data_IF_360110928600
#
_entry.id   IF_360110928600
#
_cell.length_a   1.000
_cell.length_b   1.000
_cell.length_c   1.000
_cell.angle_alpha   90.00
_cell.angle_beta   90.00
_cell.angle_gamma   90.00
#
_symmetry.space_group_name_H-M   'P 1'
#
loop_
_entity.id
_entity.type
_entity.pdbx_description
1 polymer ?
#
# COMPACT_ATOMS: atom_id res chain seq x y z
N UNK A 1 9.05 15.63 -24.44
CA UNK A 1 8.62 14.43 -23.28
C UNK A 1 9.41 14.38 -21.95
N UNK A 2 9.21 14.87 -21.13
CA UNK A 2 10.28 14.18 -19.44
C UNK A 2 9.19 13.11 -19.73
N UNK A 3 10.53 11.87 -19.84
CA UNK A 3 10.22 10.44 -19.49
C UNK A 3 10.69 10.39 -17.91
N UNK A 4 9.96 10.54 -16.90
CA UNK A 4 10.62 10.39 -15.94
C UNK A 4 10.91 9.12 -15.38
N UNK A 5 12.24 9.44 -14.88
CA UNK A 5 13.30 8.29 -14.78
C UNK A 5 13.06 7.58 -13.79
N UNK A 6 12.60 6.39 -14.21
CA UNK A 6 12.61 5.03 -13.47
C UNK A 6 13.81 5.33 -12.54
N UNK A 7 13.74 4.40 -10.94
CA UNK A 7 14.48 4.90 -10.19
C UNK A 7 14.44 3.43 -9.32
N UNK A 8 15.77 2.76 -8.78
CA UNK A 8 15.63 1.70 -8.32
C UNK A 8 14.87 1.39 -7.18
N UNK A 9 14.52 2.54 -6.15
CA UNK A 9 13.01 2.28 -5.84
C UNK A 9 11.85 2.21 -6.30
N UNK A 10 11.42 3.14 -7.39
CA UNK A 10 10.38 3.07 -8.32
C UNK A 10 10.64 1.58 -9.25
N UNK A 11 11.79 0.71 -9.00
CA UNK A 11 11.68 -0.73 -9.91
C UNK A 11 11.10 -1.97 -8.74
N UNK A 12 12.00 -1.54 -7.74
CA UNK A 12 11.60 -2.58 -6.56
C UNK A 12 10.29 -2.29 -5.96
N UNK A 13 9.14 -1.19 -5.90
CA UNK A 13 8.02 -0.51 -5.63
C UNK A 13 7.10 -1.79 -6.65
N UNK A 14 7.09 -1.49 -8.07
CA UNK A 14 6.81 -2.43 -9.09
C UNK A 14 7.16 -4.08 -8.38
N UNK A 15 8.28 -4.70 -8.42
CA UNK A 15 8.78 -6.00 -8.39
C UNK A 15 8.01 -6.43 -7.15
N UNK A 16 7.64 -5.87 -6.16
CA UNK A 16 6.67 -6.32 -4.78
C UNK A 16 5.44 -6.51 -5.16
N UNK A 17 4.63 -5.28 -5.81
CA UNK A 17 3.63 -5.29 -6.32
C UNK A 17 2.97 -6.53 -6.80
N UNK A 18 4.19 -6.89 -8.22
CA UNK A 18 3.99 -7.81 -8.83
C UNK A 18 3.99 -9.12 -7.96
N UNK A 19 4.74 -9.35 -7.27
CA UNK A 19 4.94 -10.71 -6.28
C UNK A 19 3.91 -10.34 -5.46
N UNK A 20 3.17 -9.72 -4.85
CA UNK A 20 2.20 -9.60 -4.04
C UNK A 20 0.70 -9.92 -4.53
N UNK A 21 0.84 -9.39 -6.10
CA UNK A 21 -0.54 -10.11 -7.14
C UNK A 21 -0.22 -11.19 -7.22
N UNK A 22 0.88 -12.08 -7.26
CA UNK A 22 1.38 -13.59 -7.95
C UNK A 22 0.75 -14.44 -6.48
N UNK A 23 1.08 -13.90 -5.42
CA UNK A 23 0.99 -14.51 -4.22
C UNK A 23 -0.70 -14.54 -4.13
N UNK A 24 -1.14 -13.72 -4.08
CA UNK A 24 -2.44 -13.25 -3.68
C UNK A 24 -3.42 -14.31 -4.77
N UNK A 25 -2.94 -15.05 -6.01
CA UNK A 25 -3.60 -15.71 -6.93
C UNK A 25 -3.44 -17.23 -6.57
N UNK A 26 -2.29 -17.36 -5.98
CA UNK A 26 -2.07 -18.28 -5.36
C UNK A 26 -2.37 -19.41 -3.54
N UNK A 27 -2.67 -18.37 -3.29
CA UNK A 27 -2.89 -18.90 -2.09
C UNK A 27 -4.46 -19.06 -1.76
N UNK A 28 -5.15 -19.92 -1.14
CA UNK A 28 -5.84 -20.59 -0.66
C UNK A 28 -7.38 -19.40 -0.77
N UNK A 29 -8.63 -19.37 -0.58
CA UNK A 29 -9.17 -18.27 -0.46
C UNK A 29 -9.39 -18.48 1.18
N UNK A 30 -9.80 -17.05 1.73
CA UNK A 30 -10.16 -16.93 2.95
C UNK A 30 -8.76 -16.75 4.26
N UNK A 31 -7.49 -17.07 3.50
CA UNK A 31 -5.97 -17.15 3.71
C UNK A 31 -5.64 -16.36 3.71
N UNK A 32 -4.46 -15.77 4.50
CA UNK A 32 -3.97 -14.72 4.57
C UNK A 32 -2.48 -15.10 4.91
N UNK A 33 -1.46 -14.46 4.64
CA UNK A 33 -0.37 -14.44 4.57
C UNK A 33 0.81 -13.41 4.33
N UNK A 34 1.22 -13.29 5.78
CA UNK A 34 1.94 -12.47 6.21
C UNK A 34 3.79 -12.55 6.17
N UNK A 35 4.43 -11.46 5.78
CA UNK A 35 5.56 -11.25 5.38
C UNK A 35 6.19 -10.03 6.34
N UNK A 36 6.91 -10.63 7.49
CA UNK A 36 7.76 -9.91 8.31
C UNK A 36 9.11 -9.39 7.97
N UNK A 37 9.67 -8.12 7.82
CA UNK A 37 10.94 -7.81 7.96
C UNK A 37 11.25 -6.77 8.85
N UNK A 38 12.59 -6.38 9.18
CA UNK A 38 12.78 -5.20 9.53
C UNK A 38 12.76 -4.05 8.68
N UNK A 39 12.25 -3.82 7.13
CA UNK A 39 12.19 -3.09 6.64
C UNK A 39 10.94 -2.86 5.80
N UNK A 40 10.24 -3.79 5.93
CA UNK A 40 9.28 -4.30 5.14
C UNK A 40 7.56 -4.78 5.47
N UNK A 41 7.10 -4.69 5.50
CA UNK A 41 5.77 -5.81 6.10
C UNK A 41 4.58 -6.07 4.87
N UNK A 42 4.75 -6.91 4.64
CA UNK A 42 3.65 -7.42 3.44
C UNK A 42 2.51 -8.33 3.87
N UNK A 43 1.51 -8.08 3.46
CA UNK A 43 0.06 -8.54 3.72
C UNK A 43 -0.68 -9.15 2.51
N UNK A 44 -0.61 -10.74 2.52
CA UNK A 44 -1.36 -10.61 1.31
C UNK A 44 -2.82 -11.98 1.95
N UNK A 45 -3.91 -11.39 0.92
CA UNK A 45 -5.02 -12.13 1.19
C UNK A 45 -6.13 -12.36 0.55
N UNK A 46 -6.42 -13.40 -0.16
CA UNK A 46 -7.65 -14.05 -0.87
C UNK A 46 -9.16 -13.18 -0.31
N UNK A 47 -9.90 -12.19 -0.59
CA UNK A 47 -10.69 -11.66 -0.31
C UNK A 47 -11.70 -12.04 -0.86
N UNK A 48 -13.38 -12.39 -0.29
CA UNK A 48 -14.45 -12.52 -0.71
C UNK A 48 -15.56 -11.33 -0.18
N UNK A 49 -16.33 -11.50 -1.19
CA UNK A 49 -17.18 -10.07 -1.52
C UNK A 49 -17.81 -8.97 -0.39
N UNK A 50 -17.72 -9.70 1.21
CA UNK A 50 -18.19 -9.13 2.07
C UNK A 50 -18.06 -8.52 3.37
N UNK A 51 -16.35 -8.18 3.12
CA UNK A 51 -15.63 -7.47 4.13
C UNK A 51 -14.73 -6.84 3.73
N UNK A 52 -14.57 -5.15 4.35
CA UNK A 52 -13.49 -4.32 4.49
C UNK A 52 -12.10 -5.18 4.86
N UNK A 53 -11.44 -4.94 4.02
CA UNK A 53 -9.67 -4.84 3.98
C UNK A 53 -9.10 -3.91 5.18
N UNK A 54 -9.02 -4.36 6.78
CA UNK A 54 -8.01 -3.50 7.45
C UNK A 54 -6.87 -3.97 6.98
N UNK A 55 -5.62 -3.07 7.28
CA UNK A 55 -4.02 -3.18 7.53
C UNK A 55 -4.20 -1.86 8.85
N UNK A 56 -2.94 -2.29 9.93
CA UNK A 56 -2.89 -3.89 10.05
C UNK A 56 -4.20 -4.32 10.68
N UNK A 57 -4.01 -5.51 10.20
CA UNK A 57 -5.42 -6.60 10.72
C UNK A 57 -5.37 -6.80 12.02
N UNK A 58 -6.68 -6.87 12.52
CA UNK A 58 -6.67 -7.15 14.15
C UNK A 58 -6.43 -8.17 14.66
N UNK A 59 -5.87 -8.69 15.78
CA UNK A 59 -5.16 -9.87 16.34
C UNK A 59 -3.84 -10.16 15.35
N UNK A 60 -3.39 -9.39 15.00
CA UNK A 60 -2.25 -9.80 13.95
C UNK A 60 -0.67 -9.90 14.91
N UNK A 61 0.36 -11.05 14.88
CA UNK A 61 1.33 -11.03 15.56
C UNK A 61 2.53 -10.07 14.45
N UNK A 62 2.31 -9.02 14.75
CA UNK A 62 3.21 -7.42 13.94
C UNK A 62 4.76 -7.43 14.68
N UNK A 63 5.49 -7.38 13.48
CA UNK A 63 6.69 -6.41 14.29
C UNK A 63 6.09 -5.55 14.97
N UNK A 64 7.20 -4.99 16.10
CA UNK A 64 7.22 -3.76 17.13
C UNK A 64 7.24 -2.57 15.81
N UNK A 65 8.49 -2.13 14.86
CA UNK A 65 8.59 -0.97 14.19
C UNK A 65 6.68 -1.16 13.41
N UNK A 66 6.06 -1.99 12.95
CA UNK A 66 4.86 -1.79 12.56
C UNK A 66 3.84 -1.54 13.42
N UNK A 67 3.84 -1.44 14.82
CA UNK A 67 2.73 -1.17 15.43
C UNK A 67 3.00 0.27 15.71
N UNK A 68 4.37 0.94 15.82
CA UNK A 68 4.50 2.30 16.23
C UNK A 68 4.73 2.79 15.05
N UNK A 69 4.57 2.34 14.00
CA UNK A 69 4.29 2.84 12.85
C UNK A 69 2.58 3.78 12.75
N UNK A 70 1.81 3.47 13.41
CA UNK A 70 0.56 3.70 13.23
C UNK A 70 -0.31 3.73 11.73
N UNK A 71 0.32 3.28 10.86
CA UNK A 71 0.09 3.24 9.61
C UNK A 71 -1.37 2.73 9.38
N UNK A 72 -2.12 2.88 9.10
CA UNK A 72 -3.76 2.27 8.80
C UNK A 72 -4.14 2.24 7.42
N UNK A 73 -5.02 1.57 7.16
CA UNK A 73 -5.62 1.16 5.95
C UNK A 73 -6.85 0.70 6.22
N UNK A 74 -8.00 1.18 5.43
CA UNK A 74 -9.48 0.57 4.85
C UNK A 74 -9.80 -0.06 3.66
N UNK A 75 -9.54 -0.63 3.20
CA UNK A 75 -10.37 -0.81 1.69
C UNK A 75 -11.69 -0.73 2.00
N UNK A 76 -12.67 -0.59 1.03
CA UNK A 76 -13.93 -0.35 1.37
C UNK A 76 -14.39 -2.04 0.60
N UNK A 77 -15.28 -2.52 1.07
CA UNK A 77 -16.03 -3.86 0.61
C UNK A 77 -16.52 -3.57 -1.00
N UNK A 78 -17.45 -1.96 -1.13
CA UNK A 78 -17.64 -1.57 -2.37
C UNK A 78 -16.30 -1.62 -3.48
N UNK A 79 -15.31 -1.57 -3.24
CA UNK A 79 -13.90 -1.73 -4.20
C UNK A 79 -14.14 -3.23 -4.42
N UNK A 80 -13.76 -4.13 -3.40
CA UNK A 80 -13.33 -5.11 -3.67
C UNK A 80 -14.77 -5.86 -4.53
N UNK A 81 -15.72 -5.76 -4.11
CA UNK A 81 -16.79 -6.32 -5.41
C UNK A 81 -17.12 -5.36 -6.93
N UNK A 82 -16.32 -4.21 -6.92
CA UNK A 82 -16.29 -3.64 -8.48
C UNK A 82 -15.11 -5.14 -9.00
N UNK A 83 -13.89 -5.16 -8.00
CA UNK A 83 -12.99 -5.37 -8.92
C UNK A 83 -12.87 -7.12 -9.02
N UNK A 84 -14.30 -7.41 -9.10
CA UNK A 84 -14.44 -8.88 -8.69
C UNK A 84 -15.28 -9.46 -9.84
N UNK A 85 -16.20 -8.49 -10.22
CA UNK A 85 -16.70 -8.64 -11.71
C UNK A 85 -17.52 -10.09 -11.24
N UNK A 86 -17.55 -10.85 -11.73
CA UNK A 86 -18.10 -12.00 -11.59
C UNK A 86 -17.69 -13.62 -11.16
N UNK A 87 -16.52 -12.86 -10.59
CA UNK A 87 -15.18 -13.63 -9.75
C UNK A 87 -15.83 -13.87 -8.51
N UNK A 88 -15.05 -15.25 -7.74
CA UNK A 88 -15.54 -15.11 -6.59
C UNK A 88 -14.97 -14.46 -4.96
N UNK A 89 -13.51 -14.23 -5.55
CA UNK A 89 -12.65 -14.21 -4.88
C UNK A 89 -11.61 -12.71 -5.43
N UNK A 90 -11.07 -11.74 -4.50
CA UNK A 90 -9.97 -11.04 -5.70
C UNK A 90 -8.77 -10.96 -4.40
N UNK A 91 -7.44 -10.85 -5.28
CA UNK A 91 -6.46 -11.24 -4.16
C UNK A 91 -6.23 -9.14 -3.36
N UNK A 92 -5.79 -9.23 -2.90
CA UNK A 92 -5.22 -7.91 -2.58
C UNK A 92 -4.07 -8.35 -1.69
N UNK A 93 -2.87 -7.43 -1.97
CA UNK A 93 -1.89 -7.47 -1.17
C UNK A 93 -1.39 -5.66 -0.47
N UNK A 94 -1.03 -5.59 0.84
CA UNK A 94 -0.73 -4.63 1.21
C UNK A 94 0.66 -4.71 1.46
N UNK A 95 1.67 -3.19 1.58
CA UNK A 95 3.06 -3.46 2.04
C UNK A 95 3.44 -2.02 2.48
N UNK A 96 3.98 -2.20 3.21
CA UNK A 96 4.30 -0.91 4.47
C UNK A 96 5.87 -1.10 4.31
N UNK A 97 6.45 -0.19 3.96
CA UNK A 97 7.94 0.01 3.82
C UNK A 97 8.47 1.24 4.72
N UNK A 98 9.40 0.98 5.60
CA UNK A 98 9.65 1.94 6.77
C UNK A 98 10.69 3.04 6.17
N UNK A 99 11.47 2.63 5.23
CA UNK A 99 12.78 3.43 4.98
C UNK A 99 12.99 3.59 3.20
N UNK A 100 11.92 2.95 2.17
CA UNK A 100 11.86 3.05 1.14
C UNK A 100 12.12 4.45 0.23
N UNK A 101 11.40 5.98 1.32
CA UNK A 101 11.71 7.12 1.16
C UNK A 101 12.46 7.50 0.75
N UNK A 102 14.13 7.07 1.35
CA UNK A 102 15.33 7.52 1.64
C UNK A 102 15.69 7.25 0.04
N UNK A 103 15.25 6.24 -0.57
CA UNK A 103 15.63 6.37 -2.16
C UNK A 103 14.43 6.75 -3.02
N UNK A 104 13.38 7.50 -2.90
CA UNK A 104 12.54 7.85 -3.40
C UNK A 104 12.92 9.59 -4.16
N UNK A 105 13.10 9.78 -5.63
CA UNK A 105 13.31 11.09 -5.47
C UNK A 105 12.33 12.25 -5.56
N UNK A 106 12.60 13.34 -4.67
CA UNK A 106 12.17 13.98 -4.08
C UNK A 106 11.32 14.95 -5.09
N UNK A 107 9.52 14.88 -4.92
CA UNK A 107 9.33 15.58 -5.98
C UNK A 107 9.06 17.02 -6.25
N UNK A 108 9.51 17.51 -7.04
CA UNK A 108 8.87 18.79 -8.07
C UNK A 108 7.48 18.56 -8.16
N UNK A 109 6.89 19.38 -7.09
CA UNK A 109 5.33 19.93 -7.82
C UNK A 109 5.03 20.76 -8.66
N UNK A 110 3.99 20.90 -9.73
CA UNK A 110 4.10 21.71 -10.70
C UNK A 110 3.46 23.02 -10.07
N UNK A 111 3.96 23.42 -9.10
CA UNK A 111 3.48 24.58 -7.97
C UNK A 111 4.78 26.24 -8.16
N UNK A 112 4.10 26.93 -9.21
CA UNK A 112 5.06 27.68 -9.28
C UNK A 112 4.85 28.70 -8.28
N UNK A 113 6.22 28.77 -7.41
CA UNK A 113 7.01 29.70 -6.47
C UNK A 113 7.65 29.35 -5.58
N UNK A 114 9.47 29.77 -5.83
CA UNK A 114 10.20 28.84 -5.25
C UNK A 114 10.21 27.83 -4.92
N UNK A 115 11.64 27.71 -4.79
CA UNK A 115 12.28 25.83 -4.88
C UNK A 115 12.39 25.12 -3.45
N UNK A 116 10.75 25.29 -2.76
CA UNK A 116 10.61 24.56 -1.63
C UNK A 116 10.60 23.40 -1.99
N UNK A 117 12.04 22.50 -1.33
CA UNK A 117 12.13 21.10 -1.50
C UNK A 117 10.69 20.68 -0.55
N UNK A 118 10.44 20.10 -1.30
CA UNK A 118 9.37 18.95 -0.04
C UNK A 118 9.51 17.52 0.40
N UNK A 119 9.61 17.38 1.17
CA UNK A 119 9.89 16.11 2.07
C UNK A 119 8.78 15.21 2.16
N UNK A 120 8.84 13.56 1.91
CA UNK A 120 7.63 12.94 1.83
C UNK A 120 8.21 13.16 3.38
N UNK A 121 6.92 12.47 4.39
CA UNK A 121 7.19 12.54 6.13
C UNK A 121 6.47 11.53 6.74
N UNK A 122 6.43 10.66 5.95
CA UNK A 122 5.76 8.90 6.42
C UNK A 122 6.38 7.49 6.13
N UNK A 123 6.14 6.88 6.29
CA UNK A 123 6.17 5.54 5.76
C UNK A 123 5.50 5.13 4.24
N UNK A 124 5.72 4.76 3.41
CA UNK A 124 5.30 4.29 2.51
C UNK A 124 4.37 3.24 2.54
N UNK A 125 3.51 3.43 1.84
CA UNK A 125 2.09 1.92 1.85
C UNK A 125 2.02 2.25 0.21
N UNK A 126 2.22 0.63 -0.01
CA UNK A 126 1.34 0.38 -1.36
C UNK A 126 0.15 -0.79 -1.05
N UNK A 127 -0.63 -0.52 -2.20
CA UNK A 127 -1.50 -1.26 -2.12
C UNK A 127 -2.33 -1.58 -3.01
N UNK A 128 -2.53 -3.22 -3.33
CA UNK A 128 -2.85 -3.54 -4.69
C UNK A 128 -3.62 -4.57 -4.58
N UNK A 129 -4.58 -4.49 -5.49
CA UNK A 129 -6.38 -5.01 -5.58
C UNK A 129 -6.31 -5.38 -6.89
N UNK A 130 -6.33 -6.95 -7.18
CA UNK A 130 -6.34 -7.45 -8.53
C UNK A 130 -5.47 -6.74 -9.75
N UNK A 131 -5.86 -7.21 -10.54
CA UNK A 131 -5.09 -7.00 -12.04
C UNK A 131 -5.90 -5.53 -12.41
N UNK A 132 -6.47 -4.50 -11.92
CA UNK A 132 -7.45 -3.84 -12.79
C UNK A 132 -7.03 -2.67 -11.86
N UNK A 133 -6.68 -1.17 -12.86
CA UNK A 133 -6.74 -0.18 -12.36
C UNK A 133 -8.15 0.10 -11.85
N UNK A 134 -8.59 0.75 -10.43
CA UNK A 134 -9.61 1.17 -10.09
C UNK A 134 -9.81 2.66 -10.37
N UNK A 135 -10.73 3.03 -11.34
CA UNK A 135 -11.13 4.53 -11.29
C UNK A 135 -12.41 5.01 -10.50
N UNK A 136 -12.44 5.81 -10.26
CA UNK A 136 -14.05 6.56 -9.54
C UNK A 136 -14.24 5.39 -8.60
N UNK A 137 -13.96 5.61 -7.35
CA UNK A 137 -14.54 5.02 -6.01
C UNK A 137 -15.54 5.77 -5.43
N UNK A 138 -16.78 4.60 -5.11
CA UNK A 138 -17.77 4.96 -4.62
C UNK A 138 -17.63 5.30 -3.12
N UNK A 139 -16.91 4.94 -2.72
CA UNK A 139 -16.58 5.08 -1.05
C UNK A 139 -14.96 4.93 -1.32
N UNK A 140 -14.16 5.76 -0.71
CA UNK A 140 -12.77 5.93 -0.40
C UNK A 140 -11.93 5.13 0.19
N UNK A 141 -10.43 4.79 -0.42
CA UNK A 141 -10.02 4.06 0.49
C UNK A 141 -9.06 4.95 1.57
N UNK A 142 -9.53 4.71 3.03
CA UNK A 142 -8.96 5.08 4.06
C UNK A 142 -7.88 5.04 4.42
N UNK A 143 -6.68 6.12 4.21
CA UNK A 143 -5.52 5.89 4.75
C UNK A 143 -4.94 6.55 5.88
N UNK A 144 -4.58 6.01 7.25
CA UNK A 144 -3.96 6.82 8.04
C UNK A 144 -2.20 6.83 7.94
N UNK A 145 -1.62 7.57 8.68
CA UNK A 145 -0.53 7.98 8.54
C UNK A 145 -0.30 8.29 9.95
N UNK A 146 1.28 8.14 10.47
CA UNK A 146 1.87 9.31 11.54
C UNK A 146 3.11 9.62 10.84
N UNK A 147 3.24 11.26 11.12
CA UNK A 147 4.04 11.75 10.34
C UNK A 147 5.62 11.35 11.06
N UNK A 148 6.41 11.58 10.34
CA UNK A 148 8.10 10.69 10.93
C UNK A 148 8.35 11.93 11.52
N UNK A 149 8.50 13.06 11.04
CA UNK A 149 8.94 14.50 11.81
C UNK A 149 8.53 15.29 12.64
N UNK A 150 8.97 15.77 13.83
CA UNK A 150 7.80 16.50 14.80
C UNK A 150 7.21 17.49 13.82
N UNK A 151 6.40 18.09 13.60
CA UNK A 151 5.77 19.04 13.09
C UNK A 151 6.05 20.13 14.75
N UNK A 152 7.23 21.15 14.92
CA UNK A 152 6.82 22.05 15.83
C UNK A 152 5.89 23.06 15.61
N UNK A 153 4.70 22.99 15.65
CA UNK A 153 3.55 24.06 15.81
C UNK A 153 4.24 25.15 16.71
#
# INVERSE_FOLDING_TARGET
MNKKKETSATTLLKTLENFGENVATKIENATEATIMTENLAVVVQKVEKEKDVVFPGENKKLETWVKEAKTTATLPKALLKKTLGNGNSVGVSVMLFRNIINLMPNSSSNDTSESEQKTLNSMILSIKVGKKKLTQLEEPVVLGFQHTAEVRI
#
